data_IF_734882860318
#
_entry.id   IF_734882860318
#
_cell.length_a   1.000
_cell.length_b   1.000
_cell.length_c   1.000
_cell.angle_alpha   90.00
_cell.angle_beta   90.00
_cell.angle_gamma   90.00
#
_symmetry.space_group_name_H-M   'P 1'
#
loop_
_entity.id
_entity.type
_entity.pdbx_description
1 polymer ?
#
# COMPACT_ATOMS: atom_id res chain seq x y z
N UNK A 1 -7.81 9.68 6.11
CA UNK A 1 -6.77 9.40 6.17
C UNK A 1 -5.60 11.17 6.75
N UNK A 2 -4.17 10.62 6.75
CA UNK A 2 -3.34 11.87 6.63
C UNK A 2 -2.25 11.21 6.40
N UNK A 3 -1.40 12.24 5.45
CA UNK A 3 -0.17 12.13 4.98
C UNK A 3 1.04 12.46 5.82
N UNK A 4 0.69 12.41 6.86
CA UNK A 4 1.48 13.40 7.62
C UNK A 4 2.96 12.68 7.92
N UNK A 5 2.82 10.84 8.21
CA UNK A 5 3.94 10.04 8.35
C UNK A 5 3.97 9.62 6.86
N UNK A 6 3.73 10.05 6.10
CA UNK A 6 4.11 9.74 4.73
C UNK A 6 3.73 8.24 3.82
N UNK A 7 2.52 7.43 4.73
CA UNK A 7 2.31 6.29 4.02
C UNK A 7 1.23 5.95 2.97
N UNK A 8 0.29 7.38 3.08
CA UNK A 8 -0.30 7.96 2.01
C UNK A 8 0.29 8.89 1.47
N UNK A 9 0.29 8.95 0.18
CA UNK A 9 1.09 10.01 -0.86
C UNK A 9 0.33 10.60 -2.18
N UNK A 10 -0.25 12.24 -1.80
CA UNK A 10 -0.71 12.87 -2.67
C UNK A 10 -2.10 12.38 -2.43
N UNK A 11 -2.64 12.26 -1.53
CA UNK A 11 -4.11 11.72 -1.25
C UNK A 11 -4.71 11.40 -0.38
N UNK A 12 -5.92 10.90 0.15
CA UNK A 12 -6.51 11.18 1.32
C UNK A 12 -7.61 10.37 0.67
N UNK A 13 -8.13 10.02 2.18
CA UNK A 13 -9.92 9.10 2.58
C UNK A 13 -10.71 9.33 2.66
N UNK A 14 -11.54 9.24 1.84
CA UNK A 14 -12.92 9.85 3.07
C UNK A 14 -14.33 8.46 2.86
N UNK A 15 -14.72 9.03 3.64
CA UNK A 15 -15.69 8.10 3.94
C UNK A 15 -17.30 8.49 5.11
N UNK A 16 -18.28 7.90 4.11
CA UNK A 16 -19.69 8.17 4.46
C UNK A 16 -20.51 7.35 5.17
N UNK A 17 -20.34 6.07 5.53
CA UNK A 17 -20.82 5.01 6.27
C UNK A 17 -21.22 4.29 4.99
N UNK A 18 -21.29 4.72 4.01
CA UNK A 18 -21.56 2.96 2.72
C UNK A 18 -20.56 2.81 2.07
N UNK A 19 -19.12 3.46 1.94
CA UNK A 19 -17.85 2.93 1.55
C UNK A 19 -17.29 4.13 2.03
N UNK A 20 -15.68 3.53 1.74
CA UNK A 20 -14.51 4.79 1.36
C UNK A 20 -13.86 4.88 0.23
N UNK A 21 -13.64 5.93 -0.11
CA UNK A 21 -12.90 6.42 -1.57
C UNK A 21 -11.85 7.37 -1.60
N UNK A 22 -10.51 7.33 -2.34
CA UNK A 22 -9.43 7.49 -2.48
C UNK A 22 -9.55 8.80 -3.12
N UNK A 23 -9.45 9.87 -2.51
CA UNK A 23 -8.92 11.28 -3.99
C UNK A 23 -7.46 11.44 -4.42
N UNK A 24 -7.53 11.77 -5.07
CA UNK A 24 -6.35 11.98 -5.59
C UNK A 24 -5.74 13.50 -5.78
N UNK A 25 -5.44 14.07 -4.54
CA UNK A 25 -5.37 14.89 -4.78
C UNK A 25 -3.97 15.78 -5.42
N UNK A 26 -2.64 14.71 -5.65
CA UNK A 26 -1.58 15.43 -6.36
C UNK A 26 -0.82 16.74 -5.52
N UNK A 27 -1.06 16.67 -3.99
CA UNK A 27 -0.38 17.72 -3.36
C UNK A 27 0.12 16.80 -1.70
N UNK A 28 1.43 17.49 -1.78
CA UNK A 28 2.24 16.81 -0.06
C UNK A 28 1.95 17.78 1.03
N UNK A 29 1.69 16.98 2.01
CA UNK A 29 1.22 18.08 3.14
C UNK A 29 0.01 18.10 3.75
N UNK A 30 -0.76 17.35 2.82
CA UNK A 30 -2.48 17.69 3.36
C UNK A 30 -3.02 17.50 4.55
N UNK A 31 -2.22 17.07 5.58
CA UNK A 31 -2.36 17.29 6.81
C UNK A 31 -2.42 18.46 7.72
N UNK A 32 -2.03 19.34 6.86
CA UNK A 32 -2.10 20.61 7.23
C UNK A 32 -3.21 21.38 6.68
N UNK A 33 -4.03 21.01 5.56
CA UNK A 33 -5.37 21.70 4.96
C UNK A 33 -6.25 21.13 5.62
N UNK A 34 -6.60 19.44 5.42
CA UNK A 34 -7.54 18.73 5.87
C UNK A 34 -7.26 18.00 7.03
N UNK A 35 -8.13 18.48 7.97
CA UNK A 35 -7.86 17.41 9.66
C UNK A 35 -8.70 16.11 9.62
N UNK A 36 -8.31 14.66 10.23
CA UNK A 36 -8.78 14.06 10.22
C UNK A 36 -9.94 14.11 11.06
N UNK A 37 -11.17 13.30 10.12
CA UNK A 37 -12.47 13.51 10.58
C UNK A 37 -13.30 15.35 10.40
N UNK A 38 -12.60 15.70 9.89
CA UNK A 38 -13.16 17.17 8.96
C UNK A 38 -13.84 16.28 8.16
N UNK A 39 -15.24 16.82 7.41
CA UNK A 39 -15.96 17.10 6.15
C UNK A 39 -15.38 17.05 5.38
N UNK A 40 -15.77 16.79 4.16
CA UNK A 40 -14.99 17.09 2.49
C UNK A 40 -16.08 17.19 1.43
N UNK A 41 -16.15 18.11 0.91
CA UNK A 41 -17.34 18.04 0.17
C UNK A 41 -16.61 17.95 -1.63
N UNK A 42 -16.84 16.82 -2.25
CA UNK A 42 -16.14 16.51 -3.76
C UNK A 42 -17.28 16.85 -4.92
N UNK A 43 -17.15 18.19 -5.71
CA UNK A 43 -17.83 18.27 -6.63
C UNK A 43 -17.49 17.37 -7.98
N UNK A 44 -18.49 16.07 -8.17
CA UNK A 44 -17.59 14.49 -8.76
C UNK A 44 -17.81 15.09 -10.45
N UNK A 45 -18.84 16.10 -10.94
CA UNK A 45 -18.87 16.67 -12.10
C UNK A 45 -17.30 17.00 -12.91
N UNK A 46 -16.74 16.13 -13.84
CA UNK A 46 -15.76 16.53 -14.41
C UNK A 46 -14.43 15.89 -13.77
N UNK A 47 -14.37 14.88 -13.24
CA UNK A 47 -13.74 14.06 -12.19
C UNK A 47 -14.06 12.47 -12.96
N UNK A 48 -13.28 11.79 -12.70
CA UNK A 48 -12.82 10.23 -13.48
C UNK A 48 -12.82 9.22 -12.61
N UNK A 49 -13.87 8.37 -12.52
CA UNK A 49 -13.38 7.34 -11.43
C UNK A 49 -11.89 6.66 -12.28
N UNK A 50 -11.40 5.86 -11.26
CA UNK A 50 -10.48 4.53 -11.91
C UNK A 50 -10.33 3.19 -10.87
N UNK A 51 -9.42 2.64 -10.88
CA UNK A 51 -10.14 1.37 -10.37
C UNK A 51 -7.80 0.67 -10.03
N UNK A 52 -7.75 1.33 -9.14
CA UNK A 52 -6.13 0.83 -8.70
C UNK A 52 -5.92 -0.39 -8.49
N UNK A 53 -5.21 -1.57 -9.06
CA UNK A 53 -5.16 -2.65 -8.57
C UNK A 53 -6.10 -3.94 -9.51
N UNK A 54 -7.10 -2.86 -10.28
CA UNK A 54 -8.21 -3.74 -10.75
C UNK A 54 -7.38 -4.87 -11.90
N UNK A 55 -7.50 -5.69 -12.35
CA UNK A 55 -6.98 -6.80 -13.38
C UNK A 55 -8.26 -7.82 -13.93
N UNK A 56 -8.60 -7.64 -15.64
CA UNK A 56 -9.22 -9.17 -15.60
C UNK A 56 -8.60 -9.99 -16.22
N UNK A 57 -7.20 -10.63 -15.83
CA UNK A 57 -6.44 -11.34 -16.62
C UNK A 57 -6.90 -12.59 -16.06
N UNK A 58 -7.04 -13.95 -16.28
CA UNK A 58 -7.46 -15.52 -15.74
C UNK A 58 -6.61 -15.65 -15.36
N UNK A 59 -5.21 -15.17 -15.30
CA UNK A 59 -4.22 -15.70 -14.41
C UNK A 59 -3.79 -15.33 -12.98
N UNK A 60 -4.54 -14.05 -13.11
CA UNK A 60 -3.94 -13.36 -11.84
C UNK A 60 -4.81 -11.89 -12.29
N UNK A 61 -5.64 -11.60 -10.97
CA UNK A 61 -6.48 -10.69 -11.01
C UNK A 61 -8.16 -10.07 -10.20
N UNK A 62 -8.54 -9.54 -10.31
CA UNK A 62 -9.88 -9.28 -9.68
C UNK A 62 -9.96 -8.13 -9.46
N UNK A 63 -11.03 -7.77 -8.44
CA UNK A 63 -11.20 -6.49 -8.04
C UNK A 63 -10.17 -5.48 -7.18
N UNK A 64 -10.20 -3.91 -7.68
CA UNK A 64 -9.16 -2.91 -7.00
C UNK A 64 -9.88 -2.35 -5.98
N UNK A 65 -9.39 -0.70 -5.64
CA UNK A 65 -9.90 0.09 -4.87
C UNK A 65 -10.04 1.22 -5.82
N UNK A 66 -11.48 1.63 -5.89
CA UNK A 66 -11.69 2.75 -6.83
C UNK A 66 -11.23 4.34 -5.85
N UNK A 67 -11.00 4.96 -6.48
CA UNK A 67 -10.01 6.12 -6.69
C UNK A 67 -10.78 7.15 -7.62
N UNK A 68 -10.88 8.22 -7.42
CA UNK A 68 -11.26 9.77 -8.18
C UNK A 68 -10.39 10.66 -8.12
N UNK A 69 -9.93 10.86 -9.28
CA UNK A 69 -9.10 12.25 -9.67
C UNK A 69 -9.63 12.80 -11.24
N UNK A 70 -9.01 13.17 -11.97
CA UNK A 70 -8.95 13.65 -13.11
C UNK A 70 -8.94 12.65 -14.26
N UNK A 71 -8.71 13.04 -15.66
CA UNK A 71 -8.64 11.68 -16.39
C UNK A 71 -7.64 11.31 -16.81
N UNK A 72 -6.58 10.28 -17.00
CA UNK A 72 -5.18 10.47 -16.89
C UNK A 72 -5.08 10.94 -18.56
N UNK A 73 -4.25 11.85 -18.92
CA UNK A 73 -4.47 12.32 -20.55
C UNK A 73 -3.31 11.61 -21.35
N UNK A 74 -2.28 10.41 -20.40
CA UNK A 74 -1.54 9.53 -21.06
C UNK A 74 -2.53 8.07 -21.94
N UNK A 75 -4.23 7.73 -21.28
CA UNK A 75 -4.42 6.67 -21.19
C UNK A 75 -3.81 5.83 -20.46
N UNK A 76 -2.86 5.77 -19.82
CA UNK A 76 -1.70 4.61 -19.33
C UNK A 76 -3.01 3.83 -18.50
N UNK A 77 -3.70 4.87 -17.41
CA UNK A 77 -4.75 4.78 -16.39
C UNK A 77 -6.23 5.30 -16.71
N UNK A 78 -6.93 4.86 -15.84
CA UNK A 78 -8.64 5.78 -16.11
C UNK A 78 -8.22 6.81 -15.36
N UNK A 79 -7.83 6.97 -14.53
CA UNK A 79 -7.56 8.22 -13.32
C UNK A 79 -6.28 8.55 -13.10
N UNK A 80 -5.86 10.08 -13.03
CA UNK A 80 -4.62 10.81 -12.47
C UNK A 80 -5.20 12.06 -11.28
N UNK A 81 -3.77 12.43 -10.57
CA UNK A 81 -4.23 13.62 -9.50
C UNK A 81 -4.90 14.77 -10.00
N UNK A 82 -5.94 15.08 -8.80
CA UNK A 82 -5.99 16.45 -9.16
C UNK A 82 -5.22 17.47 -8.88
N UNK A 83 -4.29 17.58 -9.41
CA UNK A 83 -2.86 18.45 -8.90
C UNK A 83 -2.79 19.76 -9.49
N UNK A 84 -4.17 20.18 -10.06
CA UNK A 84 -4.11 21.73 -10.31
C UNK A 84 -4.87 22.50 -9.56
N UNK A 85 -4.35 23.29 -8.88
CA UNK A 85 -4.79 23.89 -7.79
C UNK A 85 -6.24 24.72 -8.38
N UNK A 86 -6.31 24.82 -9.40
CA UNK A 86 -7.65 25.62 -9.74
C UNK A 86 -8.70 24.61 -9.83
N UNK A 87 -8.06 23.71 -10.44
CA UNK A 87 -9.12 22.20 -10.34
C UNK A 87 -9.64 22.09 -8.95
N UNK A 88 -8.43 21.64 -8.15
CA UNK A 88 -8.81 21.40 -6.62
C UNK A 88 -9.81 22.62 -6.16
N UNK A 89 -9.80 23.50 -6.76
CA UNK A 89 -10.19 24.79 -5.33
C UNK A 89 -11.58 24.88 -6.41
N UNK A 90 -12.23 24.33 -7.25
CA UNK A 90 -13.58 23.87 -8.15
C UNK A 90 -14.07 22.83 -7.69
N UNK A 91 -13.49 21.57 -7.12
CA UNK A 91 -14.03 20.65 -6.78
C UNK A 91 -13.91 19.99 -5.33
N UNK A 92 -12.78 20.50 -4.83
CA UNK A 92 -12.68 19.74 -3.38
C UNK A 92 -13.09 21.14 -2.06
N UNK A 93 -13.37 21.12 -1.55
CA UNK A 93 -14.01 22.29 -0.18
C UNK A 93 -14.39 21.24 1.03
N UNK A 94 -13.53 22.35 1.79
CA UNK A 94 -13.37 22.33 3.47
C UNK A 94 -14.48 22.56 3.93
N UNK A 95 -15.19 21.31 4.70
CA UNK A 95 -16.79 21.30 5.36
C UNK A 95 -16.35 21.65 7.09
N UNK A 96 -17.35 21.40 8.05
CA UNK A 96 -17.13 21.75 8.84
C UNK A 96 -15.86 20.90 9.83
N UNK A 97 -15.11 20.99 10.50
CA UNK A 97 -14.23 20.30 11.31
C UNK A 97 -15.17 19.11 12.02
N UNK A 98 -14.74 18.10 12.03
CA UNK A 98 -15.71 16.87 12.96
C UNK A 98 -14.25 15.97 13.77
N UNK A 99 -15.36 15.15 14.73
CA UNK A 99 -14.04 13.90 15.62
C UNK A 99 -13.55 13.03 14.42
N UNK A 100 -12.85 12.21 14.89
CA UNK A 100 -11.94 11.27 13.79
C UNK A 100 -13.13 9.98 13.87
N UNK A 101 -13.51 9.33 12.73
CA UNK A 101 -14.19 7.87 12.76
C UNK A 101 -13.85 7.04 13.62
N UNK A 102 -14.32 6.48 14.55
CA UNK A 102 -14.13 5.17 14.89
C UNK A 102 -13.96 4.07 13.60
N UNK A 103 -13.20 3.45 14.19
CA UNK A 103 -12.70 2.02 13.07
C UNK A 103 -13.48 1.06 13.56
N UNK A 104 -14.00 0.33 12.57
CA UNK A 104 -15.10 -0.88 12.80
C UNK A 104 -14.16 -1.95 12.19
N UNK A 105 -14.70 -2.51 13.68
CA UNK A 105 -13.96 -3.50 14.30
C UNK A 105 -14.61 -5.13 13.13
N UNK A 106 -14.12 -5.69 12.23
CA UNK A 106 -14.42 -6.79 11.11
C UNK A 106 -14.48 -8.04 12.27
N UNK A 107 -15.55 -8.42 11.99
CA UNK A 107 -15.39 -10.20 11.79
C UNK A 107 -14.50 -10.69 10.53
N UNK A 108 -13.96 -11.84 10.60
CA UNK A 108 -13.55 -12.44 8.99
C UNK A 108 -14.39 -12.85 8.08
N UNK A 109 -15.52 -12.82 8.21
CA UNK A 109 -16.75 -12.67 7.42
C UNK A 109 -17.26 -11.82 6.46
N UNK A 110 -16.61 -10.86 7.33
CA UNK A 110 -17.18 -9.35 6.51
C UNK A 110 -16.11 -8.80 5.70
N UNK A 111 -14.98 -9.61 5.72
CA UNK A 111 -13.51 -9.34 4.66
C UNK A 111 -14.57 -9.53 3.91
N UNK A 112 -13.72 -8.68 1.94
CA UNK A 112 -14.50 -8.89 0.87
C UNK A 112 -13.40 -10.27 0.42
N UNK A 113 -14.30 -10.82 -0.30
CA UNK A 113 -13.73 -11.67 -1.50
C UNK A 113 -13.11 -10.60 -2.62
N UNK A 114 -12.30 -11.90 -3.84
CA UNK A 114 -11.90 -11.76 -4.51
C UNK A 114 -12.70 -10.76 -5.73
N UNK A 115 -13.73 -10.81 -6.02
CA UNK A 115 -15.05 -10.29 -7.09
C UNK A 115 -15.60 -9.37 -6.15
N UNK A 116 -15.36 -8.85 -4.57
CA UNK A 116 -15.79 -7.73 -3.91
C UNK A 116 -15.52 -6.44 -4.45
N UNK A 117 -16.76 -5.36 -4.43
CA UNK A 117 -16.20 -4.15 -4.60
C UNK A 117 -17.08 -2.99 -3.57
N UNK A 118 -16.83 -1.72 -3.59
CA UNK A 118 -17.77 -0.97 -2.79
C UNK A 118 -18.97 -0.76 -2.81
N UNK A 119 -19.48 -1.55 -3.67
CA UNK A 119 -21.01 -1.61 -4.14
C UNK A 119 -21.18 -3.34 -3.23
N UNK A 120 -20.90 -4.24 -3.56
CA UNK A 120 -21.16 -5.42 -2.56
C UNK A 120 -20.61 -5.33 -1.27
N UNK A 121 -19.60 -4.37 -0.89
CA UNK A 121 -18.37 -4.83 0.23
C UNK A 121 -18.74 -3.40 0.91
N UNK A 122 -19.60 -2.94 1.71
CA UNK A 122 -18.99 -1.43 2.39
C UNK A 122 -17.93 -0.90 3.11
N UNK A 123 -17.06 -1.98 3.45
CA UNK A 123 -16.02 -1.63 4.09
C UNK A 123 -14.86 -1.71 3.46
N UNK A 124 -14.88 -1.26 2.03
CA UNK A 124 -13.54 -1.07 0.87
C UNK A 124 -13.62 0.34 1.24
N UNK A 125 -12.28 0.50 1.14
CA UNK A 125 -11.92 1.70 1.66
C UNK A 125 -11.96 2.71 2.67
N UNK A 126 -12.61 2.12 3.55
CA UNK A 126 -13.26 2.61 5.14
C UNK A 126 -12.01 2.27 6.02
N UNK A 127 -11.83 3.10 7.09
CA UNK A 127 -11.36 2.71 8.57
C UNK A 127 -12.05 1.49 9.15
N UNK A 128 -11.05 0.30 8.72
CA UNK A 128 -11.19 -0.38 9.95
C UNK A 128 -10.37 -1.08 10.75
N UNK A 129 -10.40 -2.02 11.68
CA UNK A 129 -9.58 -3.21 12.60
C UNK A 129 -9.83 -4.42 12.28
N UNK A 130 -8.86 -5.21 11.72
CA UNK A 130 -8.54 -6.50 11.61
C UNK A 130 -8.22 -7.10 13.02
N UNK A 131 -7.99 -8.14 13.56
CA UNK A 131 -7.62 -8.68 14.95
C UNK A 131 -7.58 -9.92 14.39
N UNK A 132 -6.43 -9.97 15.80
CA UNK A 132 -5.86 -11.47 16.15
C UNK A 132 -4.89 -12.01 14.75
N UNK A 133 -4.24 -10.85 14.03
CA UNK A 133 -3.30 -11.04 12.69
C UNK A 133 -2.01 -12.28 13.15
N UNK A 134 -1.73 -13.35 12.33
CA UNK A 134 -0.07 -13.79 12.51
C UNK A 134 0.13 -13.82 11.06
N UNK A 135 1.46 -13.90 11.55
CA UNK A 135 2.38 -13.27 10.32
C UNK A 135 2.40 -14.49 9.46
N UNK A 136 2.68 -14.38 8.39
CA UNK A 136 2.67 -15.53 7.14
C UNK A 136 3.88 -15.67 7.19
N UNK A 137 4.93 -15.31 7.46
CA UNK A 137 6.38 -15.30 7.06
C UNK A 137 6.68 -14.68 5.55
N UNK A 138 5.85 -14.81 5.37
CA UNK A 138 6.22 -13.73 3.70
C UNK A 138 6.01 -12.32 3.31
N UNK A 139 7.33 -11.63 2.29
CA UNK A 139 6.62 -10.47 2.04
C UNK A 139 6.74 -10.19 0.44
N UNK A 140 6.14 -9.00 0.50
CA UNK A 140 6.89 -8.86 -0.98
C UNK A 140 7.43 -7.44 -1.07
N UNK A 141 8.54 -6.94 -2.12
CA UNK A 141 9.17 -6.07 -2.32
C UNK A 141 9.47 -6.00 -3.45
N UNK A 142 9.06 -4.72 -4.83
CA UNK A 142 9.97 -4.48 -5.88
C UNK A 142 11.04 -3.06 -5.62
N UNK A 143 12.10 -3.78 -6.02
CA UNK A 143 13.21 -2.94 -6.03
C UNK A 143 13.80 -2.74 -7.79
N UNK A 144 14.06 -1.74 -7.81
CA UNK A 144 15.03 -1.75 -9.36
C UNK A 144 15.84 -1.53 -9.15
N UNK A 145 16.98 -2.44 -10.42
CA UNK A 145 18.68 -1.61 -10.30
C UNK A 145 18.77 -0.84 -11.22
N UNK A 146 18.12 0.23 -11.53
CA UNK A 146 18.61 1.49 -11.37
C UNK A 146 16.92 2.50 -11.52
N UNK A 147 16.25 2.91 -11.35
CA UNK A 147 14.79 3.68 -11.27
C UNK A 147 14.81 4.75 -12.35
N UNK A 148 16.18 4.78 -12.71
CA UNK A 148 16.18 5.93 -13.70
C UNK A 148 15.99 5.29 -15.35
N UNK A 149 15.99 3.70 -14.89
CA UNK A 149 15.57 2.68 -16.28
C UNK A 149 14.41 2.63 -16.69
N UNK A 150 13.74 1.99 -17.27
CA UNK A 150 12.20 1.57 -17.94
C UNK A 150 11.60 0.57 -16.73
N UNK A 151 10.97 1.04 -15.70
CA UNK A 151 10.11 0.47 -15.04
C UNK A 151 9.30 -1.14 -15.46
N UNK A 152 9.18 -1.35 -16.56
CA UNK A 152 8.25 -2.40 -17.03
C UNK A 152 9.56 -3.89 -17.24
N UNK A 153 10.56 -3.33 -17.46
CA UNK A 153 11.56 -3.98 -18.21
C UNK A 153 12.04 -4.98 -16.78
N UNK A 154 11.75 -6.51 -17.65
CA UNK A 154 12.21 -7.19 -16.23
C UNK A 154 13.57 -6.98 -15.95
N UNK A 155 14.61 -7.26 -17.05
CA UNK A 155 15.91 -6.80 -16.39
C UNK A 155 16.33 -6.20 -15.73
N UNK A 156 15.70 -4.61 -15.24
CA UNK A 156 15.47 -3.98 -14.20
C UNK A 156 14.80 -4.53 -12.99
N UNK A 157 14.44 -5.42 -12.96
CA UNK A 157 13.35 -5.79 -11.74
C UNK A 157 13.94 -6.55 -11.02
N UNK A 158 13.74 -6.36 -9.22
CA UNK A 158 14.26 -7.33 -8.12
C UNK A 158 12.67 -7.57 -7.71
N UNK A 159 12.11 -8.91 -7.52
CA UNK A 159 11.19 -9.32 -6.91
C UNK A 159 11.38 -10.13 -5.21
N UNK A 160 11.30 -9.31 -4.58
CA UNK A 160 11.00 -10.57 -3.07
C UNK A 160 10.14 -10.89 -2.80
N UNK A 161 9.68 -11.89 -2.75
CA UNK A 161 8.37 -12.50 -2.73
C UNK A 161 8.38 -14.31 -2.30
N UNK A 162 7.45 -14.55 -1.91
CA UNK A 162 7.27 -16.04 -1.17
C UNK A 162 7.80 -16.50 0.11
N UNK A 163 8.53 -15.52 0.56
CA UNK A 163 9.93 -15.41 1.78
C UNK A 163 9.85 -13.87 2.54
N UNK A 164 10.80 -14.53 3.69
CA UNK A 164 11.04 -12.69 4.41
C UNK A 164 11.94 -12.18 3.81
N UNK A 165 12.72 -13.16 3.34
CA UNK A 165 14.46 -11.92 2.48
C UNK A 165 14.83 -11.41 3.60
N UNK A 166 14.61 -11.64 4.66
CA UNK A 166 15.49 -11.37 6.25
C UNK A 166 14.99 -9.81 6.33
N UNK A 167 13.47 -9.15 5.54
CA UNK A 167 12.93 -7.96 5.86
C UNK A 167 12.24 -8.52 7.29
N UNK A 168 12.62 -7.45 7.80
CA UNK A 168 12.15 -7.36 9.63
C UNK A 168 11.25 -6.16 9.75
N UNK A 169 11.36 -5.22 9.36
CA UNK A 169 10.86 -3.49 9.05
C UNK A 169 9.93 -3.59 8.45
N UNK A 170 8.63 -2.82 8.62
CA UNK A 170 7.26 -2.38 8.35
C UNK A 170 7.25 -2.13 6.36
N UNK A 171 8.51 -1.45 6.00
CA UNK A 171 9.21 -1.18 4.92
C UNK A 171 10.36 -0.86 5.08
N UNK A 172 11.59 0.14 3.73
CA UNK A 172 12.33 -0.06 3.86
C UNK A 172 12.61 1.58 3.42
N UNK A 173 13.50 2.14 4.29
CA UNK A 173 14.36 3.68 3.76
C UNK A 173 15.52 3.08 2.79
N UNK A 174 15.70 4.15 1.76
CA UNK A 174 17.00 4.08 1.20
C UNK A 174 18.69 3.53 1.70
N UNK A 175 18.43 3.82 2.92
CA UNK A 175 19.53 3.33 3.89
C UNK A 175 19.40 1.71 3.95
N UNK A 176 18.22 1.58 4.71
CA UNK A 176 17.93 0.26 5.30
C UNK A 176 17.74 -0.67 3.53
N UNK A 177 17.38 -0.62 2.64
CA UNK A 177 18.06 -1.14 1.58
C UNK A 177 19.42 -1.39 0.95
N UNK A 178 19.82 -0.17 1.28
CA UNK A 178 21.40 -0.18 1.26
C UNK A 178 22.39 -1.26 2.13
N UNK A 179 21.75 -1.26 3.63
CA UNK A 179 22.29 -2.05 5.00
C UNK A 179 21.95 -3.51 3.99
N UNK A 180 20.43 -3.75 3.66
CA UNK A 180 21.08 -5.37 3.14
C UNK A 180 21.27 -5.94 1.63
N UNK A 181 21.46 -5.10 0.83
CA UNK A 181 22.41 -5.16 0.06
C UNK A 181 23.89 -5.34 0.24
N UNK A 182 24.35 -4.30 0.90
CA UNK A 182 25.69 -4.97 1.65
C UNK A 182 26.23 -6.11 2.60
N UNK A 183 25.22 -6.53 3.16
CA UNK A 183 25.08 -7.69 4.23
C UNK A 183 24.86 -9.11 3.42
N UNK A 184 24.70 -9.01 1.72
CA UNK A 184 24.23 -9.90 0.86
C UNK A 184 22.85 -10.90 1.25
N UNK A 185 21.99 -10.14 1.59
CA UNK A 185 20.45 -10.46 2.27
C UNK A 185 19.98 -10.91 0.79
N UNK A 186 19.84 -10.39 -0.35
CA UNK A 186 19.46 -10.86 -1.66
C UNK A 186 20.61 -11.17 -2.92
N UNK A 187 21.96 -11.48 -2.64
CA UNK A 187 22.49 -11.88 -3.37
C UNK A 187 22.34 -13.08 -4.52
N UNK A 188 21.45 -14.29 -4.42
CA UNK A 188 21.20 -15.37 -4.90
C UNK A 188 20.02 -14.62 -5.44
N UNK A 189 19.42 -13.54 -5.06
CA UNK A 189 17.77 -13.30 -5.68
C UNK A 189 17.79 -13.51 -7.55
N UNK A 190 17.35 -13.85 -8.21
CA UNK A 190 17.16 -13.43 -9.69
C UNK A 190 16.63 -11.86 -10.43
N UNK A 191 17.51 -11.22 -11.12
CA UNK A 191 16.61 -10.07 -11.92
C UNK A 191 15.80 -10.51 -12.37
N UNK A 192 14.72 -10.38 -12.52
CA UNK A 192 13.60 -10.48 -13.41
C UNK A 192 12.21 -9.74 -12.40
N UNK A 193 10.92 -10.87 -13.26
CA UNK A 193 9.90 -9.97 -12.80
C UNK A 193 9.16 -11.56 -12.29
N UNK A 194 8.34 -12.04 -11.91
CA UNK A 194 7.63 -13.14 -11.65
C UNK A 194 7.46 -14.70 -12.77
N UNK A 195 7.24 -13.99 -14.06
CA UNK A 195 6.93 -14.23 -15.07
C UNK A 195 8.23 -14.65 -15.95
N UNK A 196 9.31 -13.80 -15.88
CA UNK A 196 10.53 -13.54 -17.01
C UNK A 196 11.67 -13.02 -16.50
N UNK A 197 11.89 -13.99 -15.00
CA UNK A 197 13.41 -14.29 -14.65
C UNK A 197 14.42 -14.51 -15.56
N UNK A 198 15.94 -13.60 -15.17
CA UNK A 198 17.04 -14.25 -16.08
C UNK A 198 17.63 -14.68 -14.88
N UNK A 199 18.05 -16.73 -15.48
CA UNK A 199 18.46 -17.92 -14.95
C UNK A 199 19.56 -17.54 -14.06
N UNK A 200 20.62 -16.50 -14.84
CA UNK A 200 22.00 -16.99 -14.56
C UNK A 200 21.97 -15.26 -14.25
N UNK A 201 21.08 -14.15 -13.87
CA UNK A 201 21.76 -12.74 -13.59
C UNK A 201 21.24 -13.14 -11.91
N UNK A 202 21.73 -12.33 -10.95
CA UNK A 202 21.80 -11.92 -9.56
C UNK A 202 21.94 -10.80 -9.17
N UNK A 203 21.04 -10.73 -8.31
CA UNK A 203 21.58 -9.02 -7.70
C UNK A 203 23.32 -8.99 -7.32
N UNK A 204 23.50 -9.94 -6.87
CA UNK A 204 24.93 -9.89 -6.40
C UNK A 204 26.08 -9.44 -7.71
N UNK A 205 25.18 -9.75 -8.79
CA UNK A 205 26.35 -8.90 -10.37
C UNK A 205 26.03 -7.28 -10.19
N UNK A 206 24.74 -6.93 -9.91
CA UNK A 206 24.28 -5.78 -9.83
C UNK A 206 24.23 -4.76 -8.31
N UNK A 207 24.84 -5.23 -7.57
CA UNK A 207 24.43 -5.00 -6.12
C UNK A 207 25.43 -3.51 -5.89
N UNK A 208 26.68 -3.08 -6.78
CA UNK A 208 27.02 -1.90 -6.68
C UNK A 208 26.61 -0.83 -7.09
N UNK A 209 25.58 -0.87 -8.32
CA UNK A 209 24.43 -0.17 -9.18
C UNK A 209 23.05 0.03 -8.23
N UNK A 210 22.87 -0.97 -7.52
CA UNK A 210 21.47 -1.06 -6.75
C UNK A 210 21.81 0.08 -5.58
N UNK A 211 22.88 0.06 -5.00
CA UNK A 211 24.02 0.61 -3.74
C UNK A 211 23.59 2.18 -4.22
N UNK A 212 24.40 2.56 -5.64
CA UNK A 212 24.25 3.68 -5.85
C UNK A 212 23.07 4.54 -6.09
N UNK A 213 22.10 3.41 -6.94
CA UNK A 213 20.90 4.15 -7.24
C UNK A 213 19.39 3.63 -6.12
N UNK A 214 19.96 3.51 -5.26
CA UNK A 214 18.76 3.08 -3.80
C UNK A 214 18.00 3.94 -3.17
N UNK A 215 16.59 3.39 -3.37
CA UNK A 215 15.48 4.43 -3.54
C UNK A 215 14.63 3.60 -2.10
N UNK A 216 13.77 4.51 -1.41
CA UNK A 216 12.95 3.39 -0.25
C UNK A 216 11.88 2.41 -1.45
N UNK A 217 11.80 1.09 -0.41
CA UNK A 217 10.94 0.52 -0.87
C UNK A 217 9.77 0.29 -0.09
N UNK A 218 8.63 -0.08 -0.67
CA UNK A 218 7.21 -0.39 -0.05
C UNK A 218 7.63 -1.93 0.24
N UNK A 219 7.36 -2.27 1.00
CA UNK A 219 7.04 -3.68 1.50
C UNK A 219 5.33 -3.84 1.87
N UNK A 220 4.87 -5.25 1.59
CA UNK A 220 4.05 -6.04 1.77
C UNK A 220 4.07 -6.73 3.00
N UNK A 221 4.04 -6.75 4.23
CA UNK A 221 4.04 -7.71 4.89
C UNK A 221 2.70 -8.69 4.89
N UNK A 222 3.18 -10.30 5.05
CA UNK A 222 1.52 -11.01 5.04
C UNK A 222 1.76 -11.25 6.08
N UNK A 223 -0.35 -11.10 6.46
CA UNK A 223 -0.62 -11.74 7.65
C UNK A 223 -1.86 -12.66 7.54
N UNK A 224 -2.09 -13.79 8.21
CA UNK A 224 -3.24 -14.24 7.87
C UNK A 224 -4.32 -14.56 9.53
N UNK A 225 -5.64 -13.84 9.32
CA UNK A 225 -6.80 -14.14 10.05
C UNK A 225 -6.47 -15.79 10.89
N UNK A 226 -7.06 -15.99 12.06
CA UNK A 226 -7.55 -17.23 12.81
C UNK A 226 -8.15 -17.77 11.54
N UNK A 227 -9.11 -17.65 10.45
CA UNK A 227 -9.93 -19.05 9.83
C UNK A 227 -8.77 -18.90 8.25
N UNK A 228 -7.80 -18.16 8.49
CA UNK A 228 -6.69 -18.08 7.60
C UNK A 228 -7.02 -17.43 6.37
N UNK A 229 -7.78 -16.29 5.92
CA UNK A 229 -7.51 -15.24 5.03
C UNK A 229 -6.47 -14.18 5.10
N UNK A 230 -6.03 -14.59 3.84
CA UNK A 230 -4.60 -13.85 4.13
C UNK A 230 -5.01 -12.17 3.87
N UNK A 231 -4.31 -11.22 4.63
CA UNK A 231 -4.24 -9.52 4.73
C UNK A 231 -2.99 -9.68 4.20
N UNK A 232 -2.52 -8.79 2.96
CA UNK A 232 -1.36 -7.92 2.72
C UNK A 232 -1.51 -6.59 2.80
N UNK A 233 -0.95 -6.60 4.39
CA UNK A 233 -0.42 -5.12 4.95
C UNK A 233 0.19 -4.32 4.13
N UNK A 234 0.14 -3.56 3.75
CA UNK A 234 1.11 -2.32 2.58
C UNK A 234 1.99 -0.76 3.30
N UNK A 235 3.37 -1.13 3.42
CA UNK A 235 4.13 0.37 3.87
C UNK A 235 4.69 0.84 3.11
N UNK A 236 4.44 2.01 2.70
CA UNK A 236 5.65 3.03 1.92
C UNK A 236 7.07 3.02 2.27
N UNK A 237 7.70 2.70 1.85
CA UNK A 237 9.47 3.17 2.10
C UNK A 237 9.34 4.77 2.65
N UNK A 238 8.86 5.39 1.83
CA UNK A 238 9.05 7.12 2.11
C UNK A 238 8.20 7.24 3.39
N UNK A 239 7.45 6.39 4.44
CA UNK A 239 7.24 6.64 5.72
C UNK A 239 7.81 6.97 6.87
N UNK A 240 7.14 7.84 7.77
CA UNK A 240 8.54 7.94 9.04
C UNK A 240 8.99 6.72 9.49
N UNK A 241 8.43 5.59 9.65
CA UNK A 241 8.08 4.52 10.49
C UNK A 241 8.71 3.56 9.43
N UNK A 242 9.09 3.46 7.99
CA UNK A 242 9.68 2.70 7.32
C UNK A 242 10.61 1.66 7.90
N UNK A 243 11.98 1.84 8.49
CA UNK A 243 12.13 1.12 9.33
C UNK A 243 11.76 0.52 10.70
N UNK A 244 10.64 0.96 11.08
CA UNK A 244 10.24 0.06 12.51
C UNK A 244 10.25 -1.06 12.12
N UNK A 245 11.04 -1.71 13.27
CA UNK A 245 11.25 -3.35 13.78
C UNK A 245 9.82 -3.72 14.06
N UNK A 246 9.51 -4.80 13.36
CA UNK A 246 8.14 -5.74 14.01
C UNK A 246 8.57 -6.55 14.82
N UNK A 247 7.97 -6.35 16.00
CA UNK A 247 8.02 -7.01 16.81
C UNK A 247 8.34 -8.83 16.38
N UNK A 248 9.48 -9.11 17.46
CA UNK A 248 10.36 -10.26 16.85
C UNK A 248 9.36 -11.29 17.53
N UNK A 249 8.35 -11.58 18.45
CA UNK A 249 7.25 -12.23 18.88
C UNK A 249 6.93 -13.12 17.85
N UNK A 250 6.32 -11.37 17.04
CA UNK A 250 5.37 -11.68 16.10
C UNK A 250 6.20 -12.37 14.81
N UNK A 251 7.13 -11.99 14.41
CA UNK A 251 7.68 -12.63 13.12
C UNK A 251 7.81 -14.09 13.48
N UNK A 252 7.78 -14.51 14.69
CA UNK A 252 8.30 -15.42 14.69
C UNK A 252 7.13 -16.37 15.22
N UNK A 253 5.61 -15.75 15.26
CA UNK A 253 4.95 -16.55 15.61
C UNK A 253 4.33 -16.76 16.42
N UNK A 254 4.85 -16.75 17.60
CA UNK A 254 4.77 -16.48 18.84
C UNK A 254 3.17 -15.39 19.43
N UNK A 255 2.82 -14.01 19.09
CA UNK A 255 1.81 -13.06 19.03
C UNK A 255 1.03 -12.81 17.90
N UNK A 256 0.24 -12.53 17.70
CA UNK A 256 -0.40 -12.01 17.02
C UNK A 256 -0.63 -10.26 17.31
N UNK A 257 -0.93 -9.63 16.16
CA UNK A 257 -1.53 -8.28 16.30
C UNK A 257 -2.47 -7.94 15.81
N UNK A 258 -3.19 -7.11 16.44
CA UNK A 258 -4.51 -6.21 16.03
C UNK A 258 -4.05 -5.20 15.13
N UNK A 259 -4.54 -4.84 13.55
CA UNK A 259 -4.14 -3.76 12.51
C UNK A 259 -5.48 -2.58 12.65
N UNK A 260 -5.10 -1.52 12.08
CA UNK A 260 -6.14 -0.75 12.00
C UNK A 260 -5.50 0.30 11.11
N UNK A 261 -5.97 0.50 10.21
CA UNK A 261 -6.12 0.96 8.65
C UNK A 261 -6.74 1.32 7.91
N UNK A 262 -6.83 1.76 6.43
CA UNK A 262 -7.64 1.44 5.59
C UNK A 262 -7.38 -0.45 4.68
N UNK A 263 -9.18 -0.51 4.37
CA UNK A 263 -8.92 -1.49 3.80
C UNK A 263 -9.38 -1.54 2.38
N UNK A 264 -8.32 -2.20 1.71
CA UNK A 264 -8.32 -1.97 0.11
C UNK A 264 -8.39 -3.22 -0.63
N UNK A 265 -8.71 -3.31 -1.95
CA UNK A 265 -8.56 -4.46 -2.90
C UNK A 265 -7.27 -4.51 -3.94
N UNK A 266 -6.27 -5.33 -4.03
CA UNK A 266 -5.54 -5.09 -5.08
C UNK A 266 -5.48 -6.83 -6.14
N UNK A 267 -5.79 -6.76 -7.57
CA UNK A 267 -6.07 -7.38 -7.94
C UNK A 267 -6.83 -8.72 -7.42
N UNK A 268 -7.82 -8.38 -7.05
CA UNK A 268 -8.68 -9.53 -5.77
C UNK A 268 -7.99 -9.99 -4.77
N UNK A 269 -7.11 -9.24 -4.13
CA UNK A 269 -6.52 -9.79 -2.93
C UNK A 269 -6.88 -8.82 -2.02
N UNK A 270 -6.78 -9.06 -0.55
CA UNK A 270 -6.87 -8.25 0.25
C UNK A 270 -5.76 -7.23 0.46
N UNK A 271 -5.58 -5.89 0.28
CA UNK A 271 -4.66 -4.95 0.72
C UNK A 271 -5.22 -4.31 1.57
N UNK A 272 -4.49 -4.10 2.73
CA UNK A 272 -4.45 -3.09 4.11
C UNK A 272 -3.64 -2.20 4.10
N UNK A 273 -3.71 -1.00 4.43
CA UNK A 273 -2.82 0.26 4.34
C UNK A 273 -3.15 1.33 6.04
N UNK A 274 -2.17 0.81 6.48
CA UNK A 274 -1.62 1.57 7.98
C UNK A 274 -1.89 3.36 7.66
N UNK A 275 -2.54 3.93 8.33
CA UNK A 275 -2.21 5.11 8.84
C UNK A 275 -0.79 5.36 9.37
N UNK A 276 -0.43 4.86 10.55
CA UNK A 276 1.06 5.30 10.83
C UNK A 276 1.21 3.91 11.96
N UNK A 277 2.27 3.98 12.39
CA UNK A 277 2.49 2.81 13.31
C UNK A 277 1.22 2.34 14.48
N UNK A 278 0.89 3.73 14.91
CA UNK A 278 0.20 3.71 16.40
C UNK A 278 -1.25 2.68 16.00
N UNK A 279 -1.47 2.29 14.84
CA UNK A 279 -2.59 1.48 13.89
C UNK A 279 -2.49 0.07 14.52
N UNK A 280 -0.68 -0.08 15.09
CA UNK A 280 -0.65 -1.26 15.36
C UNK A 280 -0.46 -1.72 16.63
N UNK A 281 -1.48 -2.93 16.86
CA UNK A 281 -1.10 -3.24 19.15
C UNK A 281 -0.99 -4.98 18.43
N UNK A 282 0.44 -5.32 19.44
CA UNK A 282 1.10 -6.18 19.62
C UNK A 282 -0.03 -6.72 20.64
N UNK A 283 -0.49 -8.18 20.69
CA UNK A 283 -1.36 -9.04 21.26
C UNK A 283 -0.51 -10.23 22.02
N UNK A 284 -0.70 -10.40 23.38
CA UNK A 284 0.01 -11.62 24.10
C UNK A 284 -0.83 -12.91 23.94
#
# INVERSE_FOLDING_TARGET
TSDQVGNFYRSFYIQDGTAGIEIKMGKTGLYNEYKIGQTVYVKCKGLTLGMYGFSSSSSYGGQGMVQLGCVDPSGEYETSYIEVQSIIDEHIFKGPEGTPDEPVVLEESQLPGKNDNQTSNEFIGRLVTIKNLRYANEVFALLYINPNLEHKESSNRVFLSDEQHNITTWAMSEQNVIRHLRAGDWDDVLIGNSNDQSPDETVAKYKDIMIRYATPANVSQYFTTPGGTEIQIRTSGYCRFADLEIDPDVLAGRKTIDATGILTMYQGSIQFVLIDQTGIKVND
#
